data_IF_533875915700
#
_entry.id   IF_533875915700
#
_cell.length_a   1.000
_cell.length_b   1.000
_cell.length_c   1.000
_cell.angle_alpha   90.00
_cell.angle_beta   90.00
_cell.angle_gamma   90.00
#
_symmetry.space_group_name_H-M   'P 1'
#
loop_
_entity.id
_entity.type
_entity.pdbx_description
1 polymer ?
#
# COMPACT_ATOMS: atom_id res chain seq x y z
N UNK A 1 12.30 14.79 -24.96
CA UNK A 1 12.23 13.77 -24.80
C UNK A 1 13.25 13.26 -24.08
N UNK A 2 13.56 12.80 -22.63
CA UNK A 2 14.79 12.63 -21.37
C UNK A 2 15.39 11.32 -22.64
N UNK A 3 16.78 10.75 -23.13
CA UNK A 3 17.01 9.42 -23.20
C UNK A 3 16.96 8.66 -22.46
N UNK A 4 16.98 7.21 -22.19
CA UNK A 4 17.08 6.42 -21.63
C UNK A 4 18.46 6.26 -21.62
N UNK A 5 19.36 6.05 -20.43
CA UNK A 5 20.68 5.86 -19.75
C UNK A 5 21.27 4.55 -20.33
N UNK A 6 21.97 4.51 -20.77
CA UNK A 6 22.93 2.93 -21.19
C UNK A 6 23.22 2.47 -19.35
N UNK A 7 23.31 3.24 -18.16
CA UNK A 7 23.73 3.04 -17.21
C UNK A 7 22.71 3.65 -16.06
N UNK A 8 22.00 2.59 -14.88
CA UNK A 8 21.49 3.47 -14.20
C UNK A 8 21.97 2.24 -12.62
N UNK A 9 21.39 2.92 -11.47
CA UNK A 9 21.97 1.67 -10.27
C UNK A 9 20.19 1.12 -10.13
N UNK A 10 19.33 2.10 -10.11
CA UNK A 10 17.86 1.42 -10.23
C UNK A 10 17.51 1.56 -11.37
N UNK A 11 16.50 0.39 -11.84
CA UNK A 11 15.27 0.17 -12.81
C UNK A 11 14.18 -0.18 -12.26
N UNK A 12 13.15 0.49 -12.52
CA UNK A 12 12.13 0.49 -12.13
C UNK A 12 10.84 0.21 -12.84
N UNK A 13 10.21 -0.67 -12.67
CA UNK A 13 9.59 -1.16 -14.11
C UNK A 13 7.79 -1.05 -13.63
N UNK A 14 7.20 0.16 -14.52
CA UNK A 14 5.78 0.37 -13.72
C UNK A 14 6.01 1.49 -12.76
N UNK A 15 4.92 2.67 -13.33
CA UNK A 15 5.03 3.91 -12.84
C UNK A 15 3.30 3.86 -12.45
N UNK A 16 3.17 2.97 -11.56
CA UNK A 16 1.71 2.87 -10.77
C UNK A 16 1.92 3.51 -9.42
N UNK A 17 1.14 3.13 -8.19
CA UNK A 17 1.16 4.23 -6.70
C UNK A 17 2.60 3.50 -6.19
N UNK A 18 3.16 2.24 -6.80
CA UNK A 18 4.39 1.61 -5.74
C UNK A 18 5.65 1.86 -6.28
N UNK A 19 5.78 1.81 -7.59
CA UNK A 19 6.87 1.87 -8.36
C UNK A 19 7.27 3.79 -8.64
N UNK A 20 6.36 4.29 -8.55
CA UNK A 20 6.48 5.83 -8.45
C UNK A 20 7.11 6.06 -7.08
N UNK A 21 6.41 5.66 -6.06
CA UNK A 21 6.43 5.68 -4.58
C UNK A 21 7.92 5.49 -4.48
N UNK A 22 8.52 4.38 -5.03
CA UNK A 22 10.36 3.82 -5.17
C UNK A 22 10.89 4.68 -5.49
N UNK A 23 10.55 5.60 -6.71
CA UNK A 23 10.97 6.35 -7.58
C UNK A 23 11.38 7.77 -6.11
N UNK A 24 10.48 7.88 -6.08
CA UNK A 24 10.36 9.35 -4.99
C UNK A 24 11.73 9.01 -3.93
N UNK A 25 11.52 8.17 -3.42
CA UNK A 25 11.79 7.57 -2.37
C UNK A 25 13.66 7.48 -2.83
N UNK A 26 13.87 6.69 -3.70
CA UNK A 26 15.47 6.93 -4.85
C UNK A 26 16.00 8.41 -5.19
N UNK A 27 14.97 9.15 -5.25
CA UNK A 27 15.34 10.69 -5.89
C UNK A 27 15.83 11.83 -4.54
N UNK A 28 14.72 11.16 -3.77
CA UNK A 28 14.98 12.01 -2.83
C UNK A 28 16.81 11.53 -1.45
N UNK A 29 17.08 10.44 -1.87
CA UNK A 29 17.74 9.44 -1.80
C UNK A 29 18.92 9.83 -2.22
N UNK A 30 19.10 10.61 -3.54
CA UNK A 30 20.27 10.49 -4.67
C UNK A 30 20.43 9.84 -5.38
N UNK A 31 19.69 8.74 -5.43
CA UNK A 31 20.14 7.11 -6.17
C UNK A 31 19.75 7.15 -7.62
N UNK A 32 20.73 6.70 -8.38
CA UNK A 32 20.47 6.60 -9.86
C UNK A 32 19.47 5.62 -10.28
N UNK A 33 18.08 6.43 -10.81
CA UNK A 33 17.39 5.31 -11.21
C UNK A 33 16.89 5.93 -12.73
N UNK A 34 15.72 4.97 -13.22
CA UNK A 34 15.25 5.25 -14.55
C UNK A 34 14.06 4.21 -13.61
N UNK A 35 12.69 4.94 -14.53
CA UNK A 35 11.38 4.60 -13.93
C UNK A 35 10.64 4.50 -15.74
N UNK A 36 10.08 3.43 -15.87
CA UNK A 36 9.75 2.87 -17.00
C UNK A 36 7.87 2.65 -17.35
N UNK A 37 6.99 2.71 -17.74
CA UNK A 37 5.55 2.21 -17.82
C UNK A 37 5.49 2.53 -19.45
N UNK A 38 5.21 1.31 -19.78
CA UNK A 38 4.13 0.78 -20.82
C UNK A 38 2.71 1.44 -20.80
N UNK A 39 2.49 2.13 -20.14
CA UNK A 39 0.94 3.37 -20.31
C UNK A 39 1.32 4.65 -20.85
N UNK A 40 0.82 5.64 -21.54
CA UNK A 40 0.90 6.68 -21.83
C UNK A 40 0.86 7.92 -20.87
N UNK A 41 -0.08 7.16 -19.93
CA UNK A 41 -0.22 8.04 -18.36
C UNK A 41 -1.09 7.53 -17.54
N UNK A 42 -1.39 7.74 -15.84
CA UNK A 42 -2.20 7.30 -15.34
C UNK A 42 -3.32 7.36 -15.93
N UNK A 43 -4.00 5.61 -15.57
CA UNK A 43 -5.76 5.73 -15.86
C UNK A 43 -6.68 5.89 -15.07
N UNK A 44 -7.81 6.68 -16.00
CA UNK A 44 -9.36 6.58 -15.27
C UNK A 44 -9.32 5.54 -14.45
N UNK A 45 -10.36 5.39 -13.04
CA UNK A 45 -11.08 4.66 -12.68
C UNK A 45 -10.47 3.45 -12.09
N UNK A 46 -8.71 3.81 -11.72
CA UNK A 46 -8.47 2.94 -11.26
C UNK A 46 -8.61 1.99 -9.73
N UNK A 47 -8.55 1.22 -9.26
CA UNK A 47 -8.99 0.19 -8.36
C UNK A 47 -8.99 0.48 -7.39
N UNK A 48 -7.69 1.38 -6.27
CA UNK A 48 -7.95 1.77 -4.96
C UNK A 48 -8.49 3.30 -4.83
N UNK A 49 -8.94 3.65 -3.71
CA UNK A 49 -9.81 4.38 -3.18
C UNK A 49 -9.96 4.94 -2.10
N UNK A 50 -8.69 4.63 -1.20
CA UNK A 50 -8.16 4.89 -0.25
C UNK A 50 -6.61 4.71 0.25
N UNK A 51 -6.35 5.46 1.25
CA UNK A 51 -5.02 5.47 1.63
C UNK A 51 -4.80 5.26 3.11
N UNK A 52 -4.48 4.37 3.89
CA UNK A 52 -4.36 3.91 5.26
C UNK A 52 -3.68 4.79 5.96
N UNK A 53 -3.94 4.66 7.37
CA UNK A 53 -2.85 5.83 8.53
C UNK A 53 -1.36 5.23 7.92
N UNK A 54 -1.40 3.89 8.15
CA UNK A 54 0.21 3.17 7.95
C UNK A 54 0.99 4.01 6.68
N UNK A 55 0.35 3.70 5.73
CA UNK A 55 1.08 4.33 4.26
C UNK A 55 0.84 6.19 4.52
N UNK A 56 0.46 6.97 4.80
CA UNK A 56 0.66 7.70 5.66
C UNK A 56 1.61 8.10 5.71
N UNK A 57 1.80 7.79 7.11
CA UNK A 57 2.95 8.06 7.78
C UNK A 57 4.33 8.04 6.65
N UNK A 58 4.53 7.06 6.04
CA UNK A 58 5.60 6.93 4.65
C UNK A 58 5.58 7.94 3.86
N UNK A 59 4.07 8.34 3.35
CA UNK A 59 4.22 9.52 2.16
C UNK A 59 4.41 10.47 3.02
N UNK A 60 4.18 11.11 4.14
CA UNK A 60 4.74 12.17 4.90
C UNK A 60 6.09 11.94 5.03
N UNK A 61 7.17 11.21 5.10
CA UNK A 61 8.90 10.96 5.25
C UNK A 61 9.01 11.79 3.91
N UNK A 62 8.78 11.10 2.37
CA UNK A 62 9.18 11.55 0.94
C UNK A 62 8.16 12.85 0.43
N UNK A 63 7.41 13.60 1.35
CA UNK A 63 6.46 15.01 1.59
C UNK A 63 5.42 15.13 0.69
N UNK A 64 5.00 13.85 0.88
CA UNK A 64 3.30 13.42 0.04
C UNK A 64 2.00 13.55 0.83
N UNK A 65 2.23 13.48 1.82
CA UNK A 65 1.01 13.49 3.06
C UNK A 65 -0.13 14.46 2.89
N UNK A 66 0.42 15.89 2.92
CA UNK A 66 0.03 17.05 3.18
C UNK A 66 -1.05 17.18 1.57
N UNK A 67 0.00 17.17 0.62
CA UNK A 67 -0.61 17.24 -0.36
C UNK A 67 -2.02 16.14 -0.90
N UNK A 68 -1.70 15.17 -0.49
CA UNK A 68 -2.86 14.13 -0.64
C UNK A 68 -4.07 14.33 0.51
N UNK A 69 -3.59 14.83 1.58
CA UNK A 69 -4.76 15.47 2.24
C UNK A 69 -5.65 16.21 2.18
N UNK A 70 -5.32 17.12 1.33
CA UNK A 70 -5.78 18.76 0.50
C UNK A 70 -6.39 18.08 -0.47
N UNK A 71 -6.23 16.94 -1.39
CA UNK A 71 -6.97 16.56 -2.28
C UNK A 71 -8.10 15.80 -2.17
N UNK A 72 -7.81 14.67 -0.88
CA UNK A 72 -9.07 13.86 0.05
C UNK A 72 -9.55 14.48 0.59
N UNK A 73 -10.64 13.37 1.18
CA UNK A 73 -11.84 12.95 2.03
C UNK A 73 -11.36 12.39 3.29
N UNK A 74 -11.45 13.21 4.87
CA UNK A 74 -10.84 12.03 5.49
C UNK A 74 -12.27 11.17 6.24
N UNK A 75 -11.91 10.19 6.01
CA UNK A 75 -13.03 8.77 6.51
C UNK A 75 -12.51 8.56 8.15
N UNK A 76 -13.43 8.22 9.05
CA UNK A 76 -13.54 7.80 9.86
C UNK A 76 -12.98 6.58 10.35
N UNK A 77 -13.29 5.69 8.97
CA UNK A 77 -12.99 4.21 9.37
C UNK A 77 -13.52 3.37 8.09
N UNK A 78 -14.15 2.62 8.83
CA UNK A 78 -15.05 1.21 8.17
C UNK A 78 -16.32 1.27 9.10
N UNK A 79 -17.38 0.76 8.35
CA UNK A 79 -18.97 0.53 8.75
C UNK A 79 -19.27 -0.76 8.03
N UNK A 80 -20.13 -1.49 9.12
CA UNK A 80 -20.47 -2.63 8.20
C UNK A 80 -22.19 -2.60 8.57
N UNK A 81 -22.69 -3.01 7.73
CA UNK A 81 -24.29 -2.14 7.55
C UNK A 81 -25.34 -3.57 7.18
N UNK A 82 -26.19 -3.86 7.87
CA UNK A 82 -27.48 -4.91 6.73
C UNK A 82 -28.20 -3.38 6.94
N UNK A 83 -28.72 -2.80 5.58
CA UNK A 83 -29.46 -2.15 5.22
C UNK A 83 -29.21 -0.79 6.27
N UNK A 84 -30.30 -0.74 6.85
CA UNK A 84 -30.16 0.42 8.18
C UNK A 84 -29.66 0.27 9.02
N UNK A 85 -29.62 -1.26 9.45
CA UNK A 85 -29.23 -1.52 10.28
C UNK A 85 -27.39 -1.65 10.74
N UNK A 86 -27.05 -0.98 11.69
CA UNK A 86 -25.49 -1.04 11.80
C UNK A 86 -25.29 -2.00 12.31
N UNK A 87 -23.89 -2.76 12.16
CA UNK A 87 -23.97 -4.30 12.57
C UNK A 87 -22.31 -3.72 13.50
N UNK A 88 -21.72 -3.29 13.00
CA UNK A 88 -20.40 -2.61 13.38
C UNK A 88 -19.99 -1.65 12.72
N UNK A 89 -18.67 -0.71 13.63
CA UNK A 89 -18.23 0.53 12.66
C UNK A 89 -16.66 0.21 14.05
N UNK A 90 -15.81 0.34 12.69
CA UNK A 90 -14.38 0.26 13.08
C UNK A 90 -13.95 1.88 12.62
N UNK A 91 -13.56 2.41 13.68
CA UNK A 91 -13.17 4.26 14.26
C UNK A 91 -11.63 4.13 14.26
N UNK A 92 -10.81 5.20 13.47
CA UNK A 92 -9.71 5.17 13.66
C UNK A 92 -9.48 6.22 14.60
N UNK A 93 -10.57 7.15 15.43
CA UNK A 93 -10.01 8.12 16.51
C UNK A 93 -9.09 7.87 17.07
N UNK A 94 -8.87 6.61 17.98
CA UNK A 94 -8.17 5.95 19.00
C UNK A 94 -6.72 5.48 18.92
N UNK A 95 -6.61 4.97 17.20
CA UNK A 95 -5.21 4.62 16.78
C UNK A 95 -4.14 5.43 16.64
N UNK A 96 -2.67 4.62 17.38
CA UNK A 96 -1.98 5.18 17.37
C UNK A 96 -0.90 5.48 16.45
N UNK A 97 -1.63 7.05 15.59
CA UNK A 97 -0.97 7.47 14.15
C UNK A 97 -1.00 8.99 14.42
N UNK A 98 -0.58 9.70 14.03
CA UNK A 98 -0.28 11.13 13.51
C UNK A 98 -1.62 11.53 12.77
N UNK A 99 -1.95 10.41 11.90
CA UNK A 99 -2.80 10.05 10.72
C UNK A 99 -4.30 9.44 10.94
N UNK A 100 -5.40 9.70 12.36
CA UNK A 100 -6.08 8.59 12.91
C UNK A 100 -7.62 8.67 11.56
N UNK A 101 -6.91 8.26 10.10
CA UNK A 101 -8.04 8.37 9.70
C UNK A 101 -7.77 8.14 8.34
N UNK A 102 -8.59 7.28 7.68
CA UNK A 102 -8.87 6.45 6.24
C UNK A 102 -8.77 7.90 5.57
N UNK A 103 -7.49 8.29 4.42
CA UNK A 103 -7.80 8.87 3.74
C UNK A 103 -8.64 8.46 2.03
N UNK A 104 -10.11 9.06 2.00
CA UNK A 104 -10.60 8.72 0.70
C UNK A 104 -9.72 9.73 -0.20
N UNK A 105 -9.20 9.30 -1.32
CA UNK A 105 -8.73 9.61 -2.25
C UNK A 105 -8.44 8.44 -3.91
N UNK A 106 -8.57 8.94 -4.61
CA UNK A 106 -8.46 8.38 -6.11
C UNK A 106 -6.89 7.90 -6.25
N UNK A 107 -6.85 6.79 -6.89
CA UNK A 107 -5.22 6.14 -7.13
C UNK A 107 -4.67 6.81 -8.10
N UNK A 108 -5.64 7.51 -9.03
CA UNK A 108 -4.70 8.24 -10.88
C UNK A 108 -4.53 9.42 -9.61
N UNK A 109 -5.54 10.24 -8.52
CA UNK A 109 -4.80 11.41 -8.50
C UNK A 109 -3.38 10.99 -7.12
N UNK A 110 -3.60 10.26 -6.74
CA UNK A 110 -2.55 9.63 -6.12
C UNK A 110 -1.00 9.49 -7.20
N UNK A 111 -1.34 8.64 -8.32
CA UNK A 111 -0.44 8.59 -8.96
C UNK A 111 0.15 10.00 -9.50
N UNK A 112 -0.62 10.76 -9.75
CA UNK A 112 -0.59 12.45 -9.66
C UNK A 112 0.37 12.90 -9.11
N UNK A 113 -0.11 12.97 -8.26
CA UNK A 113 1.07 13.76 -7.11
C UNK A 113 2.43 13.13 -6.81
N UNK A 114 1.96 11.96 -6.97
CA UNK A 114 3.77 11.25 -6.88
C UNK A 114 4.23 11.62 -8.05
N UNK A 115 3.35 11.55 -9.20
CA UNK A 115 4.47 11.61 -10.19
C UNK A 115 4.93 13.66 -10.44
N UNK A 116 4.17 14.13 -9.83
CA UNK A 116 4.28 15.76 -9.55
C UNK A 116 5.70 16.04 -8.57
N UNK A 117 5.80 14.80 -7.66
CA UNK A 117 6.36 14.69 -6.37
C UNK A 117 8.14 14.41 -7.07
N UNK A 118 8.41 13.30 -7.70
CA UNK A 118 9.40 13.05 -8.31
C UNK A 118 9.78 14.04 -9.72
N UNK A 119 9.50 14.70 -10.59
CA UNK A 119 9.24 15.54 -11.36
C UNK A 119 9.98 16.89 -10.33
N UNK A 120 9.25 17.44 -9.37
CA UNK A 120 9.95 18.24 -8.21
C UNK A 120 11.65 17.55 -8.00
N UNK A 121 11.21 16.30 -7.48
CA UNK A 121 12.88 16.06 -7.26
C UNK A 121 14.18 15.85 -8.31
N UNK A 122 13.48 16.19 -9.82
CA UNK A 122 14.21 16.24 -11.20
C UNK A 122 14.38 14.68 -12.06
N UNK A 123 13.51 13.80 -11.30
CA UNK A 123 13.17 12.21 -11.98
C UNK A 123 12.03 12.64 -12.86
N UNK A 124 11.72 11.40 -13.58
CA UNK A 124 10.95 11.54 -14.94
C UNK A 124 10.63 10.18 -15.48
N UNK A 125 9.26 10.23 -15.56
CA UNK A 125 8.79 8.86 -15.92
C UNK A 125 8.47 8.40 -17.68
N UNK A 126 9.25 7.46 -18.21
CA UNK A 126 9.77 6.93 -19.75
C UNK A 126 8.31 6.43 -19.70
N UNK A 127 7.09 7.13 -19.62
CA UNK A 127 5.69 6.85 -20.28
C UNK A 127 6.10 6.01 -21.79
N UNK A 128 5.42 4.93 -22.05
CA UNK A 128 5.19 4.16 -23.47
C UNK A 128 6.13 3.82 -23.67
N UNK A 129 6.89 3.39 -22.62
CA UNK A 129 8.16 2.19 -22.48
C UNK A 129 7.88 1.20 -22.02
N UNK A 130 8.53 0.13 -22.43
CA UNK A 130 8.09 -1.55 -21.93
C UNK A 130 9.22 -2.35 -21.81
N UNK A 131 9.35 -2.96 -20.75
CA UNK A 131 10.58 -3.98 -20.62
C UNK A 131 10.07 -5.16 -21.61
N UNK A 132 10.97 -5.90 -22.36
CA UNK A 132 10.98 -7.06 -23.39
C UNK A 132 11.38 -7.78 -22.75
N UNK A 133 13.14 -7.81 -22.10
CA UNK A 133 13.80 -9.06 -21.69
C UNK A 133 14.63 -8.37 -20.49
N UNK A 134 15.27 -9.17 -20.16
CA UNK A 134 16.32 -9.51 -18.91
C UNK A 134 17.19 -10.63 -18.79
N UNK A 135 18.60 -9.96 -18.85
CA UNK A 135 19.27 -11.06 -18.51
C UNK A 135 20.52 -10.77 -17.65
N UNK A 136 21.04 -11.08 -16.85
CA UNK A 136 22.44 -11.42 -15.81
C UNK A 136 23.39 -10.52 -17.09
N UNK A 137 24.19 -9.33 -16.42
CA UNK A 137 25.41 -8.66 -16.96
C UNK A 137 26.03 -7.93 -15.64
N UNK A 138 26.98 -9.50 -15.13
CA UNK A 138 27.93 -9.06 -13.85
C UNK A 138 28.49 -8.17 -14.38
N UNK A 139 28.43 -7.28 -13.11
CA UNK A 139 27.71 -6.57 -11.82
C UNK A 139 26.48 -6.02 -12.44
N UNK A 140 25.24 -7.10 -11.90
CA UNK A 140 23.35 -6.38 -12.78
C UNK A 140 22.91 -7.12 -13.50
N UNK A 141 22.08 -6.31 -13.95
CA UNK A 141 21.02 -7.01 -14.77
C UNK A 141 21.11 -5.76 -16.15
N UNK A 142 21.08 -6.04 -17.30
CA UNK A 142 20.64 -5.62 -18.37
C UNK A 142 19.33 -6.20 -18.77
N UNK A 143 18.80 -5.29 -19.03
CA UNK A 143 17.11 -4.33 -19.28
C UNK A 143 16.63 -4.00 -21.48
N UNK A 144 16.40 -4.84 -21.69
CA UNK A 144 15.85 -4.58 -22.88
C UNK A 144 14.31 -4.12 -23.20
N UNK A 145 14.65 -2.58 -23.10
CA UNK A 145 13.29 -1.79 -22.95
C UNK A 145 13.52 -1.36 -24.50
N UNK A 146 12.04 -0.98 -24.52
CA UNK A 146 11.33 -0.76 -25.98
C UNK A 146 10.73 0.77 -25.90
N UNK A 147 11.06 1.97 -26.23
CA UNK A 147 10.47 3.02 -26.04
C UNK A 147 9.35 3.52 -27.36
N UNK A 148 8.50 4.58 -26.89
CA UNK A 148 7.68 5.38 -27.33
C UNK A 148 7.60 5.18 -29.14
N UNK A 149 9.01 5.18 -29.37
CA UNK A 149 8.63 5.40 -31.13
C UNK A 149 9.25 3.94 -31.31
N UNK A 150 9.16 2.70 -30.69
CA UNK A 150 9.55 1.73 -31.06
C UNK A 150 10.94 1.22 -31.08
N UNK A 151 11.84 2.09 -30.67
CA UNK A 151 13.19 1.75 -30.50
C UNK A 151 13.65 1.23 -29.78
N UNK A 152 14.38 0.38 -29.80
CA UNK A 152 15.03 -0.91 -28.45
C UNK A 152 16.15 -0.41 -28.10
N UNK A 153 16.44 -0.20 -26.69
CA UNK A 153 17.70 0.08 -25.78
C UNK A 153 17.69 -0.77 -25.04
N UNK A 154 19.46 -1.31 -24.96
CA UNK A 154 19.73 -1.77 -23.65
C UNK A 154 20.30 -1.11 -22.29
N UNK A 155 20.01 -1.34 -21.28
CA UNK A 155 20.24 -0.55 -20.07
C UNK A 155 21.03 -1.49 -18.85
N UNK A 156 21.80 -1.26 -18.54
CA UNK A 156 22.36 -2.01 -17.02
C UNK A 156 22.10 -1.60 -16.37
N UNK A 157 21.43 -2.06 -15.04
CA UNK A 157 20.88 -1.65 -13.98
C UNK A 157 21.57 -2.53 -12.73
N UNK A 158 21.99 -2.16 -11.88
CA UNK A 158 22.53 -3.02 -10.86
C UNK A 158 21.68 -3.92 -10.38
N UNK A 159 20.43 -3.12 -10.32
CA UNK A 159 19.08 -3.67 -9.57
C UNK A 159 17.56 -3.16 -10.63
N UNK A 160 16.90 -4.29 -10.32
CA UNK A 160 15.78 -4.02 -11.13
C UNK A 160 14.29 -4.39 -9.97
N UNK A 161 13.65 -3.69 -10.26
CA UNK A 161 12.16 -3.64 -9.12
C UNK A 161 10.62 -3.25 -10.22
N UNK A 162 9.98 -4.69 -10.19
CA UNK A 162 9.12 -4.79 -10.77
C UNK A 162 7.97 -4.80 -10.42
N UNK A 163 7.39 -3.32 -10.68
CA UNK A 163 6.22 -2.85 -10.53
C UNK A 163 5.25 -3.00 -11.10
N UNK A 164 5.29 -3.75 -12.01
CA UNK A 164 4.46 -3.56 -13.39
C UNK A 164 3.14 -4.49 -13.52
N UNK A 165 2.58 -4.17 -11.81
CA UNK A 165 1.18 -5.29 -11.63
C UNK A 165 0.94 -6.36 -12.03
N UNK A 166 -0.08 -7.01 -12.01
CA UNK A 166 -0.95 -8.78 -11.84
C UNK A 166 0.08 -9.03 -13.14
N UNK A 167 0.15 -8.43 -14.34
CA UNK A 167 1.00 -8.98 -15.41
C UNK A 167 1.80 -8.62 -15.43
N UNK A 168 2.82 -8.86 -14.55
CA UNK A 168 4.23 -8.55 -14.41
C UNK A 168 4.88 -9.50 -15.49
N UNK A 169 5.57 -8.62 -16.75
CA UNK A 169 6.97 -9.00 -17.09
C UNK A 169 8.15 -9.20 -16.33
N UNK A 170 8.35 -8.58 -15.45
CA UNK A 170 9.51 -8.67 -14.44
C UNK A 170 9.41 -9.92 -14.16
N UNK A 171 7.94 -10.02 -13.47
CA UNK A 171 8.20 -11.57 -12.68
C UNK A 171 8.42 -12.78 -13.37
N UNK A 172 7.79 -12.69 -15.03
CA UNK A 172 8.18 -13.61 -15.47
C UNK A 172 9.29 -14.01 -16.84
N UNK A 173 9.79 -12.58 -16.55
CA UNK A 173 11.46 -12.90 -17.31
C UNK A 173 12.03 -13.30 -15.41
N UNK A 174 12.07 -13.06 -14.98
CA UNK A 174 12.60 -13.61 -13.56
C UNK A 174 12.55 -15.12 -13.16
N UNK A 175 11.68 -15.54 -14.23
CA UNK A 175 11.23 -17.45 -13.84
C UNK A 175 10.23 -17.42 -11.97
N UNK A 176 9.76 -16.56 -11.68
CA UNK A 176 9.43 -16.85 -10.23
C UNK A 176 8.06 -16.56 -10.82
N UNK A 177 7.41 -18.10 -10.06
CA UNK A 177 5.96 -18.31 -10.13
C UNK A 177 4.72 -17.49 -9.23
N UNK A 178 3.92 -18.02 -9.62
CA UNK A 178 2.93 -16.80 -9.18
C UNK A 178 1.57 -17.80 -8.33
N UNK A 179 1.36 -18.66 -7.37
CA UNK A 179 0.79 -19.48 -7.60
C UNK A 179 -0.20 -18.68 -6.53
N UNK A 180 -1.72 -19.46 -6.45
CA UNK A 180 -2.65 -19.03 -5.89
C UNK A 180 -4.08 -19.06 -6.33
N UNK A 181 -5.43 -18.98 -5.71
CA UNK A 181 -6.47 -19.25 -6.46
C UNK A 181 -6.99 -17.52 -7.32
N UNK A 182 -7.96 -18.12 -8.21
CA UNK A 182 -8.14 -17.25 -8.98
C UNK A 182 -9.96 -17.34 -9.05
N UNK A 183 -10.44 -16.85 -7.84
CA UNK A 183 -11.96 -17.40 -7.45
C UNK A 183 -12.47 -16.43 -8.49
N UNK A 184 -13.91 -17.79 -8.87
CA UNK A 184 -14.61 -17.11 -10.22
C UNK A 184 -16.17 -15.96 -9.71
N UNK A 185 -14.96 -15.04 -9.38
CA UNK A 185 -15.68 -14.04 -8.69
C UNK A 185 -15.34 -12.37 -9.48
N UNK A 186 -16.39 -12.29 -10.03
CA UNK A 186 -16.14 -11.15 -10.88
C UNK A 186 -16.98 -9.85 -9.65
N UNK A 187 -16.16 -8.41 -9.75
CA UNK A 187 -16.59 -7.11 -9.02
C UNK A 187 -16.81 -6.34 -9.98
N UNK A 188 -17.44 -5.31 -10.49
CA UNK A 188 -18.04 -4.25 -10.50
C UNK A 188 -17.91 -3.38 -9.87
N UNK A 189 -17.14 -2.26 -10.63
CA UNK A 189 -16.67 -1.07 -9.98
C UNK A 189 -17.37 0.10 -10.96
N UNK A 190 -17.60 1.35 -9.94
CA UNK A 190 -18.07 2.28 -10.68
C UNK A 190 -17.66 3.54 -9.79
N UNK A 191 -17.31 4.89 -9.83
CA UNK A 191 -17.21 5.86 -9.91
C UNK A 191 -18.53 6.63 -9.96
N UNK A 192 -19.40 7.50 -9.34
CA UNK A 192 -20.72 8.16 -9.71
C UNK A 192 -20.53 9.29 -9.47
N UNK A 193 -21.19 9.84 -9.88
CA UNK A 193 -21.77 11.56 -9.14
C UNK A 193 -23.17 11.65 -8.70
N UNK A 194 -23.25 11.67 -7.42
CA UNK A 194 -24.64 11.49 -6.90
C UNK A 194 -24.94 13.03 -6.19
N UNK A 195 -25.90 13.10 -6.29
CA UNK A 195 -26.67 14.43 -5.50
C UNK A 195 -27.70 14.07 -4.59
N UNK A 196 -28.08 14.39 -3.37
CA UNK A 196 -28.72 14.51 -2.28
C UNK A 196 -27.72 14.50 -0.91
N UNK A 197 -28.33 14.29 0.36
CA UNK A 197 -27.86 14.69 1.72
C UNK A 197 -26.55 13.88 1.85
N UNK A 198 -25.77 14.98 2.20
CA UNK A 198 -24.05 14.26 2.83
C UNK A 198 -24.30 12.79 3.19
N UNK A 199 -23.45 11.94 2.64
CA UNK A 199 -23.18 10.88 2.90
C UNK A 199 -22.27 10.80 3.91
N UNK A 200 -22.04 9.79 5.06
CA UNK A 200 -21.12 9.32 5.94
C UNK A 200 -19.42 9.24 5.27
N UNK A 201 -18.46 9.60 5.81
CA UNK A 201 -17.13 9.58 4.92
C UNK A 201 -16.23 8.36 5.58
N UNK A 202 -17.35 7.05 6.44
CA UNK A 202 -17.14 5.97 6.83
C UNK A 202 -17.40 4.92 5.01
N UNK A 203 -15.94 4.36 4.80
CA UNK A 203 -15.88 3.23 3.78
C UNK A 203 -17.00 2.58 3.92
N UNK A 204 -18.63 1.66 3.45
CA UNK A 204 -19.13 1.10 4.05
C UNK A 204 -19.16 -0.24 3.83
N UNK A 205 -19.59 -1.16 4.60
CA UNK A 205 -19.57 -2.23 3.64
C UNK A 205 -21.60 -2.88 3.82
N UNK A 206 -21.98 -2.70 3.02
CA UNK A 206 -23.89 -3.05 3.36
C UNK A 206 -23.83 -4.43 2.83
N UNK A 207 -23.75 -5.39 4.02
CA UNK A 207 -23.80 -6.96 3.27
C UNK A 207 -25.60 -7.02 3.21
N UNK A 208 -25.66 -7.52 2.29
CA UNK A 208 -27.75 -7.88 1.61
C UNK A 208 -27.46 -9.39 1.12
N UNK A 209 -28.95 -10.01 1.13
CA UNK A 209 -28.98 -11.34 0.89
C UNK A 209 -28.96 -11.19 -0.97
N UNK A 210 -28.95 -9.99 -1.50
CA UNK A 210 -29.09 -9.94 -3.09
C UNK A 210 -27.20 -9.71 -3.62
N UNK A 211 -26.30 -10.17 -2.17
CA UNK A 211 -24.68 -9.66 -1.99
C UNK A 211 -24.41 -8.47 -1.39
N UNK A 212 -23.18 -8.47 -1.23
CA UNK A 212 -22.37 -7.30 -1.05
C UNK A 212 -22.12 -6.09 -1.71
N UNK A 213 -21.85 -5.16 -1.14
CA UNK A 213 -21.97 -3.59 -1.81
C UNK A 213 -21.21 -3.04 -0.35
N UNK A 214 -19.99 -1.99 -1.49
CA UNK A 214 -18.83 -1.46 -0.35
C UNK A 214 -19.01 0.23 -1.52
N UNK A 215 -19.26 0.98 -0.50
CA UNK A 215 -19.16 2.56 -0.73
C UNK A 215 -18.14 3.41 -0.27
N UNK A 216 -17.78 4.37 -1.25
CA UNK A 216 -16.63 5.15 -0.39
C UNK A 216 -16.77 6.43 -1.24
N UNK A 217 -16.98 7.36 -0.20
CA UNK A 217 -17.29 8.64 -0.84
C UNK A 217 -15.90 9.19 -1.07
N UNK A 218 -15.47 10.06 -2.17
CA UNK A 218 -14.54 10.75 -3.21
C UNK A 218 -14.93 12.08 -3.52
N UNK A 219 -13.38 12.58 -3.24
CA UNK A 219 -13.81 14.40 -4.10
C UNK A 219 -14.75 14.05 -4.71
N UNK A 220 -15.19 15.69 -4.81
CA UNK A 220 -16.54 16.04 -5.89
C UNK A 220 -17.70 16.09 -6.04
N UNK A 221 -18.15 15.32 -4.79
CA UNK A 221 -19.55 14.80 -4.98
C UNK A 221 -19.17 13.57 -5.14
N UNK A 222 -18.13 12.49 -5.95
CA UNK A 222 -18.03 11.19 -6.60
C UNK A 222 -18.52 10.37 -5.36
N UNK A 223 -19.17 9.02 -5.47
CA UNK A 223 -19.07 7.90 -4.51
C UNK A 223 -18.28 6.51 -5.61
N UNK A 224 -17.50 6.03 -4.66
CA UNK A 224 -17.04 4.66 -5.39
C UNK A 224 -17.97 3.61 -4.88
N UNK A 225 -18.63 3.10 -5.34
CA UNK A 225 -19.59 1.62 -5.79
C UNK A 225 -18.58 0.19 -6.59
N UNK A 226 -18.44 -0.43 -5.19
CA UNK A 226 -17.89 -1.82 -5.49
C UNK A 226 -19.00 -2.96 -5.21
N UNK A 227 -19.32 -3.79 -6.30
CA UNK A 227 -20.08 -4.85 -5.97
C UNK A 227 -19.69 -6.43 -6.57
N UNK A 228 -19.77 -7.62 -5.59
CA UNK A 228 -19.50 -8.93 -6.55
C UNK A 228 -20.84 -8.85 -7.77
N UNK A 229 -20.47 -9.35 -8.58
CA UNK A 229 -21.43 -9.51 -9.28
C UNK A 229 -20.78 -10.89 -10.38
N UNK A 230 -22.19 -11.39 -11.04
CA UNK A 230 -22.30 -12.95 -12.05
C UNK A 230 -20.77 -12.72 -12.32
N UNK A 231 -20.42 -14.14 -12.80
CA UNK A 231 -19.16 -13.96 -14.12
C UNK A 231 -20.06 -13.65 -15.41
N UNK A 232 -19.21 -13.06 -16.77
CA UNK A 232 -19.88 -12.97 -17.49
C UNK A 232 -20.48 -11.21 -17.43
N UNK A 233 -21.17 -10.80 -16.38
CA UNK A 233 -21.39 -9.69 -16.01
C UNK A 233 -20.45 -7.91 -16.94
N UNK A 234 -21.13 -7.58 -17.49
CA UNK A 234 -20.25 -6.30 -18.32
C UNK A 234 -19.82 -4.87 -17.06
N UNK A 235 -19.17 -4.14 -17.52
CA UNK A 235 -18.74 -3.25 -16.41
C UNK A 235 -20.44 -1.97 -16.50
N UNK A 236 -20.72 -1.98 -15.70
CA UNK A 236 -22.14 -1.74 -14.53
C UNK A 236 -21.95 0.17 -15.34
N UNK A 237 -23.80 0.11 -16.16
CA UNK A 237 -23.40 1.59 -16.06
C UNK A 237 -24.66 1.96 -15.48
N UNK A 238 -24.99 3.58 -15.82
CA UNK A 238 -25.87 3.94 -14.77
C UNK A 238 -27.11 3.25 -14.11
N UNK A 239 -27.99 2.59 -15.14
CA UNK A 239 -29.14 1.99 -14.44
C UNK A 239 -28.48 0.55 -13.63
N UNK A 240 -27.53 -0.11 -13.95
CA UNK A 240 -26.90 -0.77 -13.61
C UNK A 240 -26.43 -0.88 -12.11
N UNK A 241 -25.96 0.32 -11.79
CA UNK A 241 -25.31 1.02 -10.42
C UNK A 241 -26.43 1.41 -9.55
N UNK A 242 -27.68 2.46 -10.70
CA UNK A 242 -29.38 2.88 -9.48
C UNK A 242 -29.78 0.95 -9.16
N UNK A 243 -29.45 0.03 -9.45
CA UNK A 243 -29.97 -1.44 -9.22
C UNK A 243 -29.03 -1.80 -8.32
N UNK A 244 -28.09 -1.73 -8.15
CA UNK A 244 -27.04 -2.41 -7.25
C UNK A 244 -27.34 -1.56 -5.62
N UNK A 245 -27.35 0.19 -6.01
CA UNK A 245 -27.57 0.58 -5.13
C UNK A 245 -28.92 0.82 -4.20
N UNK A 246 -30.10 0.46 -4.61
CA UNK A 246 -31.16 -0.12 -4.49
C UNK A 246 -31.58 -1.13 -3.72
N UNK A 247 -31.17 -2.42 -4.17
CA UNK A 247 -30.78 -3.80 -4.17
C UNK A 247 -29.95 -3.76 -2.64
N UNK A 248 -28.87 -3.27 -2.43
CA UNK A 248 -27.97 -3.53 -1.39
C UNK A 248 -27.88 -2.63 -0.99
N UNK A 249 -27.94 -1.03 -0.67
CA UNK A 249 -27.31 0.19 0.34
C UNK A 249 -28.54 -0.20 1.25
N UNK A 250 -27.39 0.36 1.95
CA UNK A 250 -28.45 1.24 3.32
C UNK A 250 -28.87 2.76 3.23
N UNK A 251 -29.52 3.24 4.12
CA UNK A 251 -29.69 4.34 4.42
C UNK A 251 -29.98 5.50 3.12
N UNK A 252 -29.70 6.61 3.03
CA UNK A 252 -29.98 7.84 2.05
C UNK A 252 -29.76 7.26 1.07
N UNK A 253 -28.39 6.21 0.96
CA UNK A 253 -27.97 6.08 -0.35
C UNK A 253 -28.65 4.99 -1.17
N UNK A 254 -29.72 4.34 -0.70
CA UNK A 254 -31.26 3.98 -1.74
C UNK A 254 -31.33 4.58 -2.36
N UNK A 255 -31.93 6.23 -2.16
CA UNK A 255 -32.83 6.88 -3.27
C UNK A 255 -31.67 7.96 -3.12
N UNK A 256 -30.55 7.65 -3.76
CA UNK A 256 -29.51 8.58 -3.76
C UNK A 256 -29.67 8.58 -5.50
N UNK A 257 -29.92 9.93 -5.97
CA UNK A 257 -30.18 10.53 -7.09
C UNK A 257 -28.68 10.42 -8.14
N UNK A 258 -28.30 9.00 -8.74
CA UNK A 258 -27.27 8.77 -9.77
C UNK A 258 -27.44 10.21 -10.57
N UNK A 259 -26.34 11.53 -11.16
CA UNK A 259 -25.84 12.18 -12.14
C UNK A 259 -25.27 11.81 -13.56
N UNK A 260 -24.19 10.61 -12.87
CA UNK A 260 -23.41 10.34 -14.23
C UNK A 260 -22.57 9.34 -13.40
N UNK A 261 -22.20 8.89 -13.97
CA UNK A 261 -21.14 7.60 -14.07
C UNK A 261 -20.03 7.83 -14.39
N UNK A 262 -18.53 8.18 -13.81
CA UNK A 262 -17.32 8.84 -14.34
C UNK A 262 -16.50 7.87 -14.55
N UNK A 263 -16.53 6.93 -14.06
CA UNK A 263 -15.96 5.41 -14.52
C UNK A 263 -16.79 4.30 -14.33
N UNK A 264 -16.46 3.09 -15.28
CA UNK A 264 -17.30 2.04 -14.96
C UNK A 264 -15.92 0.75 -15.50
N UNK A 265 -15.76 -0.04 -14.37
CA UNK A 265 -15.30 -1.37 -15.11
C UNK A 265 -15.46 -2.26 -14.50
N UNK A 266 -15.10 -3.89 -14.49
CA UNK A 266 -15.48 -5.24 -13.99
C UNK A 266 -13.90 -5.74 -13.84
N UNK A 267 -13.52 -6.60 -12.96
CA UNK A 267 -12.65 -7.23 -12.84
C UNK A 267 -12.44 -8.33 -11.91
N UNK A 268 -11.96 -9.30 -12.14
CA UNK A 268 -11.48 -10.73 -11.68
C UNK A 268 -10.85 -10.59 -10.11
N UNK A 269 -11.35 -11.06 -8.94
CA UNK A 269 -10.37 -11.02 -8.04
C UNK A 269 -9.32 -12.41 -8.13
N UNK A 270 -8.27 -11.91 -8.06
CA UNK A 270 -6.93 -13.07 -7.92
C UNK A 270 -6.57 -13.06 -6.77
N UNK A 271 -6.17 -14.08 -5.81
CA UNK A 271 -5.32 -14.04 -4.33
C UNK A 271 -4.20 -14.88 -4.89
N UNK A 272 -3.17 -13.93 -5.08
CA UNK A 272 -2.18 -15.13 -5.70
C UNK A 272 -0.66 -13.98 -4.70
N UNK A 273 0.49 -14.94 -4.59
CA UNK A 273 1.62 -14.28 -3.94
C UNK A 273 2.78 -15.18 -4.60
N UNK A 274 4.05 -14.13 -5.21
CA UNK A 274 4.76 -15.08 -5.54
C UNK A 274 5.44 -15.52 -4.34
N UNK A 275 5.94 -17.07 -5.11
CA UNK A 275 6.97 -17.88 -4.70
C UNK A 275 8.31 -17.02 -3.73
N UNK A 276 8.73 -16.24 -4.67
CA UNK A 276 10.21 -15.63 -4.19
C UNK A 276 9.69 -14.35 -4.66
N UNK A 277 10.05 -12.50 -3.93
CA UNK A 277 9.94 -11.51 -3.76
C UNK A 277 11.48 -11.12 -4.39
N UNK A 278 12.64 -11.82 -4.79
CA UNK A 278 13.77 -11.52 -5.29
C UNK A 278 14.41 -12.99 -5.85
N UNK A 279 14.54 -12.36 -6.76
CA UNK A 279 15.87 -13.21 -7.67
C UNK A 279 16.84 -12.56 -8.11
N UNK A 280 17.86 -13.05 -7.52
CA UNK A 280 19.41 -12.32 -7.69
C UNK A 280 19.34 -10.50 -7.38
N UNK A 281 19.46 -9.63 -8.83
CA UNK A 281 19.06 -8.58 -8.59
C UNK A 281 17.74 -7.82 -8.67
N UNK A 282 16.66 -8.61 -9.11
CA UNK A 282 15.47 -8.59 -9.27
C UNK A 282 14.71 -8.66 -8.15
N UNK A 283 13.71 -7.38 -8.15
CA UNK A 283 12.63 -7.79 -7.27
C UNK A 283 11.22 -7.29 -7.64
N UNK A 284 10.27 -7.73 -6.56
CA UNK A 284 8.90 -7.64 -6.98
C UNK A 284 8.04 -6.87 -5.89
N UNK A 285 7.23 -6.18 -6.32
CA UNK A 285 6.58 -5.20 -5.53
C UNK A 285 5.58 -4.75 -5.62
N UNK A 286 4.53 -4.50 -4.97
CA UNK A 286 2.90 -4.47 -4.84
C UNK A 286 2.20 -5.80 -5.84
N UNK A 287 1.54 -5.24 -6.75
CA UNK A 287 0.77 -6.27 -7.87
C UNK A 287 1.42 -7.21 -8.60
N UNK A 288 2.48 -6.97 -8.79
CA UNK A 288 3.53 -7.96 -9.61
C UNK A 288 4.04 -8.65 -8.66
N UNK A 289 4.14 -8.53 -7.08
CA UNK A 289 4.74 -9.43 -6.12
C UNK A 289 3.15 -10.55 -5.63
N UNK A 290 1.84 -9.47 -5.28
CA UNK A 290 0.77 -10.00 -4.52
C UNK A 290 -0.32 -9.46 -5.02
N UNK A 291 -0.95 -10.16 -4.89
CA UNK A 291 -2.83 -9.43 -5.71
C UNK A 291 -3.71 -10.53 -4.61
N UNK A 292 -4.91 -9.60 -4.44
CA UNK A 292 -5.81 -10.02 -3.48
C UNK A 292 -7.21 -9.25 -3.82
N UNK A 293 -8.10 -9.68 -2.83
CA UNK A 293 -9.50 -8.95 -3.14
C UNK A 293 -9.47 -7.96 -2.46
N UNK A 294 -10.27 -6.52 -3.13
CA UNK A 294 -10.19 -5.42 -3.08
C UNK A 294 -10.87 -4.81 -1.96
N UNK A 295 -11.32 -6.10 -1.23
CA UNK A 295 -12.11 -5.93 0.20
C UNK A 295 -11.35 -5.32 1.17
N UNK A 296 -11.34 -4.19 2.41
CA UNK A 296 -10.48 -3.56 2.88
C UNK A 296 -9.48 -2.33 2.51
N UNK A 297 -9.28 -2.24 1.37
CA UNK A 297 -8.35 -1.10 0.20
C UNK A 297 -7.05 -1.74 0.22
N UNK A 298 -6.66 -2.63 0.63
CA UNK A 298 -5.19 -2.58 1.26
C UNK A 298 -4.30 -2.77 0.04
N UNK A 299 -4.64 -3.21 -0.85
CA UNK A 299 -3.56 -3.40 -2.34
C UNK A 299 -2.65 -2.41 -2.25
N UNK A 300 -2.88 -1.46 -2.85
CA UNK A 300 -2.46 -0.19 -3.22
C UNK A 300 -1.24 0.08 -1.89
N UNK A 301 -2.12 0.41 -0.42
CA UNK A 301 -1.03 0.44 0.63
C UNK A 301 -0.02 -0.89 0.98
N UNK A 302 -0.05 -1.94 0.96
CA UNK A 302 0.57 -2.89 1.33
C UNK A 302 1.70 -2.67 -0.05
N UNK A 303 1.57 -2.30 -0.97
CA UNK A 303 2.70 -2.35 -2.52
C UNK A 303 3.57 -0.66 -2.41
N UNK A 304 2.70 0.04 -1.52
CA UNK A 304 3.84 1.47 -1.13
C UNK A 304 4.20 1.08 0.22
N UNK A 305 3.73 0.00 0.68
CA UNK A 305 4.94 -0.36 1.69
C UNK A 305 5.94 -0.85 1.35
N UNK A 306 5.94 -1.82 0.64
CA UNK A 306 6.63 -2.65 -0.36
C UNK A 306 8.37 -1.88 -0.58
N UNK A 307 7.66 -0.62 -1.40
CA UNK A 307 8.92 0.36 -1.79
C UNK A 307 9.04 1.06 -0.65
N UNK A 308 8.37 1.60 0.52
CA UNK A 308 9.10 2.01 1.58
C UNK A 308 10.09 1.27 2.39
N UNK A 309 9.99 0.00 2.11
CA UNK A 309 10.92 -1.26 2.94
C UNK A 309 12.44 -1.55 2.26
N UNK A 310 12.19 -1.24 0.80
CA UNK A 310 13.27 -1.37 -0.44
C UNK A 310 14.12 -0.35 -0.58
N UNK A 311 13.16 0.66 -0.70
CA UNK A 311 13.96 1.91 -0.76
C UNK A 311 15.26 2.22 0.11
N UNK A 312 15.25 2.21 1.06
CA UNK A 312 16.74 2.82 1.91
C UNK A 312 17.14 1.43 1.92
N UNK A 313 16.95 0.13 1.93
CA UNK A 313 18.45 -1.03 1.88
C UNK A 313 18.49 -0.83 0.92
N UNK A 314 18.03 -0.36 -0.96
CA UNK A 314 19.06 -0.38 -1.86
C UNK A 314 19.50 1.02 -1.90
N UNK A 315 19.60 2.29 -0.53
CA UNK A 315 20.05 2.92 -0.68
C UNK A 315 21.88 2.93 -0.13
N UNK A 316 21.62 1.94 1.36
CA UNK A 316 22.86 1.71 1.69
C UNK A 316 23.47 0.56 0.88
N UNK A 317 22.99 -0.19 0.36
CA UNK A 317 23.49 -1.18 -0.40
C UNK A 317 24.46 -0.37 -2.07
N UNK A 318 23.61 0.25 -2.32
CA UNK A 318 24.21 1.20 -3.55
C UNK A 318 25.39 2.26 -3.36
N UNK A 319 25.21 3.12 -2.16
CA UNK A 319 26.34 3.50 -1.53
C UNK A 319 27.34 2.98 -0.70
N UNK A 320 27.23 1.72 -0.83
CA UNK A 320 28.65 0.62 -0.23
C UNK A 320 28.38 0.65 1.33
N UNK A 321 27.65 0.81 2.20
CA UNK A 321 27.29 1.34 3.52
C UNK A 321 27.01 0.03 4.23
N UNK A 322 26.35 -0.91 3.36
CA UNK A 322 25.61 -1.79 3.98
C UNK A 322 25.55 -2.92 2.56
N UNK A 323 26.24 -4.43 3.07
CA UNK A 323 26.23 -5.31 2.06
C UNK A 323 25.35 -5.89 1.61
N UNK A 324 25.02 -6.73 0.23
CA UNK A 324 23.95 -6.78 -0.48
C UNK A 324 23.16 -7.86 0.82
N UNK A 325 23.55 -8.78 0.92
CA UNK A 325 22.74 -9.44 1.74
C UNK A 325 21.80 -8.81 2.96
N UNK A 326 21.72 -7.89 3.02
CA UNK A 326 20.66 -6.58 3.77
C UNK A 326 19.42 -6.46 2.78
N UNK A 327 19.34 -6.88 1.58
CA UNK A 327 18.58 -6.95 0.45
C UNK A 327 17.76 -8.05 0.62
N UNK A 328 18.26 -9.29 1.49
CA UNK A 328 17.78 -10.79 1.39
C UNK A 328 16.66 -10.24 2.51
N UNK A 329 16.86 -9.37 3.39
CA UNK A 329 15.83 -8.65 4.15
C UNK A 329 14.46 -8.35 3.61
N UNK A 330 14.32 -7.93 2.22
CA UNK A 330 13.28 -7.62 1.89
C UNK A 330 12.53 -8.86 1.47
N UNK A 331 12.91 -9.84 0.96
CA UNK A 331 11.44 -11.11 1.16
C UNK A 331 11.20 -11.50 2.52
N UNK A 332 12.17 -11.56 3.17
CA UNK A 332 11.74 -12.35 4.94
C UNK A 332 10.82 -11.43 5.20
N UNK A 333 10.65 -10.00 5.36
CA UNK A 333 10.03 -8.93 6.08
C UNK A 333 8.68 -8.87 5.13
N UNK A 334 8.46 -8.69 3.89
CA UNK A 334 7.40 -8.47 2.74
C UNK A 334 6.50 -9.86 2.66
N UNK A 335 7.21 -10.76 2.12
CA UNK A 335 6.14 -11.76 1.84
C UNK A 335 5.33 -12.56 3.25
N UNK A 336 6.00 -12.50 4.02
CA UNK A 336 5.04 -12.92 5.13
C UNK A 336 3.65 -11.73 6.07
N UNK A 337 4.00 -10.58 5.12
CA UNK A 337 2.96 -9.88 5.52
C UNK A 337 2.10 -10.14 4.17
N UNK A 338 2.58 -10.15 2.69
CA UNK A 338 1.58 -10.64 1.51
C UNK A 338 0.36 -11.57 2.15
N UNK A 339 1.24 -12.49 2.27
CA UNK A 339 0.54 -14.03 2.74
C UNK A 339 -0.39 -13.83 3.79
N UNK A 340 0.04 -13.11 4.88
CA UNK A 340 -1.44 -12.83 5.87
C UNK A 340 -2.76 -12.04 5.74
N UNK A 341 -2.21 -11.24 5.02
CA UNK A 341 -3.05 -10.08 4.17
C UNK A 341 -4.04 -10.73 3.81
N UNK A 342 -3.48 -12.08 2.59
CA UNK A 342 -4.36 -12.69 1.68
C UNK A 342 -5.22 -13.54 2.76
N UNK A 343 -4.72 -14.34 3.86
CA UNK A 343 -5.52 -15.00 4.68
C UNK A 343 -6.37 -14.04 5.06
N UNK A 344 -6.10 -13.12 5.61
CA UNK A 344 -6.74 -12.00 6.43
C UNK A 344 -8.66 -11.37 5.11
N UNK A 345 -7.51 -10.93 4.02
CA UNK A 345 -8.99 -10.50 3.05
C UNK A 345 -10.06 -11.66 2.92
N UNK A 346 -9.41 -13.08 2.48
CA UNK A 346 -10.03 -14.09 2.26
C UNK A 346 -11.37 -14.31 3.34
N UNK A 347 -11.05 -14.58 4.45
CA UNK A 347 -11.90 -14.70 6.25
C UNK A 347 -12.93 -13.73 5.78
N UNK A 348 -12.28 -12.58 5.72
CA UNK A 348 -13.35 -11.48 5.53
C UNK A 348 -14.26 -11.15 4.44
N UNK A 349 -13.90 -12.04 3.57
CA UNK A 349 -14.85 -12.11 2.15
C UNK A 349 -15.31 -12.93 2.37
N UNK A 350 -15.07 -14.71 3.14
CA UNK A 350 -15.85 -15.04 2.98
C UNK A 350 -17.24 -14.84 3.98
N UNK A 351 -17.14 -14.26 5.24
CA UNK A 351 -17.71 -14.03 5.94
C UNK A 351 -19.00 -12.34 5.50
N UNK A 352 -18.37 -12.00 4.52
CA UNK A 352 -19.20 -11.11 3.95
C UNK A 352 -20.14 -11.39 2.64
N UNK A 353 -19.90 -12.28 2.45
CA UNK A 353 -20.56 -12.96 0.98
C UNK A 353 -21.39 -13.77 1.29
N UNK A 354 -21.59 -14.34 2.52
CA UNK A 354 -22.91 -15.39 3.21
C UNK A 354 -23.98 -14.32 2.18
N UNK A 355 -25.18 -15.17 2.04
CA UNK A 355 -26.55 -14.70 1.41
C UNK A 355 -27.33 -15.34 1.58
N UNK A 356 -26.96 -16.88 2.22
CA UNK A 356 -28.20 -17.16 2.59
C UNK A 356 -29.14 -17.00 4.03
N UNK A 357 -30.37 -16.45 3.63
CA UNK A 357 -30.94 -15.96 4.95
C UNK A 357 -30.80 -16.17 6.20
N UNK A 358 -31.01 -17.31 6.71
CA UNK A 358 -30.73 -18.26 7.61
C UNK A 358 -29.50 -17.73 8.37
N UNK A 359 -28.06 -18.01 7.38
CA UNK A 359 -26.77 -17.87 7.73
C UNK A 359 -26.37 -16.52 7.97
N UNK A 360 -27.10 -15.61 6.80
CA UNK A 360 -26.95 -13.99 6.63
C UNK A 360 -27.35 -13.61 8.15
N UNK A 361 -28.53 -13.90 8.73
CA UNK A 361 -28.50 -13.46 9.71
C UNK A 361 -28.23 -13.80 11.48
N UNK A 362 -27.76 -15.02 11.29
CA UNK A 362 -26.95 -15.98 12.10
C UNK A 362 -25.22 -14.81 12.26
N UNK A 363 -24.82 -14.51 10.47
CA UNK A 363 -23.84 -13.93 10.75
C UNK A 363 -24.00 -12.34 11.58
N UNK A 364 -25.05 -11.50 10.55
CA UNK A 364 -25.37 -10.40 11.42
C UNK A 364 -25.35 -9.99 12.72
N UNK A 365 -26.21 -11.08 13.24
CA UNK A 365 -26.16 -11.27 14.89
C UNK A 365 -24.79 -11.79 15.67
N UNK A 366 -23.61 -12.32 14.89
CA UNK A 366 -22.98 -12.35 15.11
C UNK A 366 -21.80 -11.39 15.20
N UNK A 367 -21.79 -10.76 14.15
CA UNK A 367 -20.87 -9.36 14.15
C UNK A 367 -21.32 -7.85 14.40
N UNK A 368 -22.67 -7.98 15.22
CA UNK A 368 -22.51 -7.42 16.32
C UNK A 368 -22.67 -7.72 17.66
N UNK A 369 -23.30 -8.55 18.28
CA UNK A 369 -21.79 -9.48 19.52
C UNK A 369 -20.90 -9.58 19.15
N UNK A 370 -19.73 -9.41 18.64
CA UNK A 370 -18.48 -9.47 18.88
C UNK A 370 -18.48 -7.90 19.18
N UNK A 371 -18.91 -6.93 18.64
CA UNK A 371 -18.35 -5.70 19.11
C UNK A 371 -18.30 -5.82 20.76
N UNK A 372 -19.08 -6.55 21.69
CA UNK A 372 -19.45 -6.30 22.97
C UNK A 372 -18.15 -7.11 23.35
N UNK A 373 -17.21 -7.68 22.77
CA UNK A 373 -15.63 -7.79 23.68
C UNK A 373 -15.01 -6.68 23.57
N UNK A 374 -14.55 -6.81 24.78
CA UNK A 374 -13.73 -4.93 24.54
C UNK A 374 -12.34 -5.70 24.02
N UNK A 375 -11.91 -4.68 23.49
CA UNK A 375 -10.72 -3.97 22.07
C UNK A 375 -10.60 -4.91 20.79
N UNK A 376 -11.88 -5.94 20.74
CA UNK A 376 -11.85 -6.45 19.53
C UNK A 376 -11.72 -5.10 18.31
N UNK A 377 -12.68 -4.18 18.35
CA UNK A 377 -12.84 -3.08 17.47
C UNK A 377 -11.17 -2.36 17.25
N UNK A 378 -10.74 -2.16 18.27
CA UNK A 378 -9.17 -1.26 18.25
C UNK A 378 -8.54 -2.70 17.77
N UNK A 379 -8.65 -3.84 17.71
CA UNK A 379 -7.58 -4.46 17.11
C UNK A 379 -8.04 -4.72 15.55
N UNK A 380 -9.05 -4.77 15.23
CA UNK A 380 -9.62 -4.63 13.83
C UNK A 380 -9.06 -3.27 13.13
N UNK A 381 -9.26 -2.25 13.74
CA UNK A 381 -9.13 -0.91 13.16
C UNK A 381 -7.53 -1.10 13.37
N UNK A 382 -6.57 -1.25 14.07
CA UNK A 382 -5.11 -1.55 13.87
C UNK A 382 -4.51 -2.26 12.67
N UNK A 383 -5.49 -3.89 12.28
CA UNK A 383 -5.31 -4.49 11.25
C UNK A 383 -5.65 -3.68 10.14
N UNK A 384 -6.91 -3.27 9.61
CA UNK A 384 -7.01 -2.72 8.68
C UNK A 384 -6.52 -1.11 8.54
N UNK A 385 -6.10 0.02 9.20
CA UNK A 385 -4.79 0.87 9.69
C UNK A 385 -3.74 0.41 9.07
N UNK A 386 -3.28 -1.01 9.53
CA UNK A 386 -1.99 -1.47 8.98
C UNK A 386 -0.67 -1.38 10.19
N UNK A 387 -1.29 -0.62 10.77
CA UNK A 387 -0.14 -0.26 11.80
C UNK A 387 0.30 -1.74 13.11
N UNK A 388 -0.04 -3.00 12.60
CA UNK A 388 0.16 -3.66 13.29
C UNK A 388 1.42 -4.53 12.41
N UNK A 389 1.50 -3.99 11.24
CA UNK A 389 2.62 -4.22 10.67
C UNK A 389 3.94 -4.44 11.27
N UNK A 390 4.76 -5.80 11.70
CA UNK A 390 5.74 -5.88 12.04
C UNK A 390 6.42 -6.65 11.59
N UNK A 391 8.01 -6.76 11.97
CA UNK A 391 8.99 -7.90 11.67
C UNK A 391 9.75 -9.16 12.71
N UNK A 392 9.15 -8.40 14.03
CA UNK A 392 9.64 -9.28 15.35
C UNK A 392 8.81 -10.27 15.43
N UNK A 393 9.13 -11.18 16.07
CA UNK A 393 8.59 -12.09 16.95
C UNK A 393 8.13 -11.79 18.02
N UNK A 394 7.67 -10.71 18.72
CA UNK A 394 6.96 -10.41 19.60
C UNK A 394 8.04 -10.13 21.27
N UNK A 395 9.13 -10.74 20.69
CA UNK A 395 10.06 -10.43 22.03
C UNK A 395 10.76 -9.59 22.42
N UNK A 396 10.82 -8.81 21.63
CA UNK A 396 11.57 -7.32 21.64
C UNK A 396 11.02 -6.51 20.74
N UNK A 397 10.88 -5.18 21.26
CA UNK A 397 10.82 -4.13 20.58
C UNK A 397 10.93 -4.14 18.92
N UNK A 398 12.30 -4.75 18.65
CA UNK A 398 12.54 -5.03 17.14
C UNK A 398 12.19 -5.83 16.26
N UNK A 399 11.94 -5.33 15.34
CA UNK A 399 10.96 -5.39 14.02
C UNK A 399 9.36 -5.03 14.25
N UNK A 400 9.05 -4.01 15.27
CA UNK A 400 7.86 -3.82 15.60
C UNK A 400 7.85 -2.24 14.80
N UNK A 401 6.85 -1.70 14.40
CA UNK A 401 6.03 -0.02 14.28
C UNK A 401 6.62 0.34 15.54
N UNK A 402 7.61 1.56 15.20
CA UNK A 402 7.34 2.59 16.51
C UNK A 402 6.33 3.89 15.95
N UNK A 403 5.87 4.27 16.72
CA UNK A 403 4.67 5.43 16.80
C UNK A 403 5.36 6.57 16.41
N UNK A 404 5.36 7.34 15.01
CA UNK A 404 5.86 8.59 14.45
C UNK A 404 5.89 9.74 15.22
N UNK A 405 4.53 9.79 16.34
CA UNK A 405 4.25 10.92 17.58
C UNK A 405 5.52 10.62 18.69
N UNK A 406 6.00 9.46 18.57
CA UNK A 406 7.29 9.45 19.81
C UNK A 406 8.41 9.54 18.78
N UNK A 407 8.62 8.90 17.77
CA UNK A 407 9.66 9.09 17.01
C UNK A 407 10.36 9.90 16.45
N UNK A 408 8.77 10.88 15.67
CA UNK A 408 9.36 12.17 15.16
C UNK A 408 10.21 12.28 14.25
N UNK A 409 10.32 11.68 13.29
CA UNK A 409 11.05 11.36 12.21
C UNK A 409 10.88 12.36 11.37
N UNK A 410 12.56 12.63 10.85
CA UNK A 410 12.74 13.57 9.77
C UNK A 410 12.99 12.80 8.31
N UNK A 411 11.86 13.19 7.50
CA UNK A 411 11.87 12.83 6.04
C UNK A 411 12.62 11.03 5.97
N UNK A 412 13.66 10.83 5.31
CA UNK A 412 14.07 9.85 5.20
C UNK A 412 15.28 9.53 6.30
N UNK A 413 15.82 10.18 7.25
CA UNK A 413 16.79 9.41 7.75
C UNK A 413 16.70 8.91 8.97
N UNK A 414 17.27 7.98 9.55
CA UNK A 414 17.19 7.51 10.27
C UNK A 414 16.71 7.98 11.51
N UNK A 415 15.91 7.40 12.56
CA UNK A 415 16.05 8.53 14.12
C UNK A 415 16.08 7.32 15.07
N UNK A 416 17.33 7.85 15.72
CA UNK A 416 17.56 7.62 17.36
C UNK A 416 16.59 7.76 18.34
N UNK A 417 15.16 7.06 18.84
CA UNK A 417 14.54 7.52 20.08
C UNK A 417 15.64 7.26 21.41
N UNK A 418 15.83 8.53 22.35
CA UNK A 418 16.57 8.01 23.74
C UNK A 418 15.94 8.05 24.54
N UNK A 419 15.89 7.73 25.84
CA UNK A 419 15.32 8.48 27.02
C UNK A 419 15.80 9.79 27.04
N UNK A 420 15.33 10.36 28.17
CA UNK A 420 15.84 11.89 28.63
C UNK A 420 17.09 11.94 28.84
N UNK A 421 18.32 12.64 28.59
CA UNK A 421 19.39 12.70 28.92
C UNK A 421 20.51 11.71 28.10
N UNK A 422 19.73 10.77 27.04
CA UNK A 422 20.66 10.39 26.17
C UNK A 422 21.21 11.10 24.97
N UNK A 423 22.28 12.01 24.80
CA UNK A 423 23.26 12.37 23.87
C UNK A 423 23.53 11.70 22.84
N UNK A 424 23.17 12.08 21.75
CA UNK A 424 23.67 11.17 20.04
C UNK A 424 23.79 12.58 19.72
N UNK A 425 24.96 12.89 18.81
CA UNK A 425 25.15 13.22 17.97
C UNK A 425 24.30 13.60 16.31
N UNK A 426 23.46 14.43 15.92
CA UNK A 426 23.21 13.45 14.74
C UNK A 426 23.86 13.51 13.92
N UNK A 427 23.89 12.76 12.45
CA UNK A 427 24.88 12.40 11.45
C UNK A 427 23.63 13.45 10.34
N UNK A 428 24.19 14.29 9.75
CA UNK A 428 23.36 15.66 9.00
C UNK A 428 23.09 14.98 7.82
N UNK A 429 21.58 14.84 7.39
CA UNK A 429 20.99 14.62 6.88
C UNK A 429 20.45 12.39 6.87
N UNK A 430 20.79 11.64 7.32
CA UNK A 430 21.24 10.63 7.56
C UNK A 430 20.13 9.89 9.40
N UNK A 431 20.71 10.27 9.99
CA UNK A 431 20.65 10.27 11.12
C UNK A 431 20.11 11.31 12.35
N UNK A 432 18.86 11.43 12.77
CA UNK A 432 18.52 12.35 13.57
C UNK A 432 18.27 11.67 14.83
N UNK A 433 17.96 12.20 16.11
CA UNK A 433 17.71 11.49 17.70
C UNK A 433 16.80 12.43 18.28
N UNK A 434 15.89 12.01 18.70
CA UNK A 434 14.43 12.10 19.48
C UNK A 434 14.45 11.75 21.13
N UNK A 435 14.71 12.64 21.99
CA UNK A 435 14.84 11.95 23.71
C UNK A 435 12.65 12.46 23.70
N UNK A 436 12.97 11.30 24.47
CA UNK A 436 11.34 11.15 25.26
C UNK A 436 11.30 9.93 26.10
N UNK A 437 10.18 10.55 27.45
CA UNK A 437 10.12 9.65 28.57
C UNK A 437 9.16 8.10 27.83
N UNK A 438 8.76 8.19 26.72
CA UNK A 438 8.08 7.11 26.40
C UNK A 438 8.67 6.08 26.24
N UNK A 439 10.37 5.85 26.19
CA UNK A 439 11.07 4.87 25.83
C UNK A 439 11.93 4.17 27.21
N UNK A 440 12.38 3.25 27.86
CA UNK A 440 13.49 3.14 28.63
C UNK A 440 14.81 2.92 28.31
N UNK A 441 14.95 2.81 26.97
CA UNK A 441 16.13 2.34 26.34
C UNK A 441 16.06 2.74 24.79
N UNK A 442 17.69 2.92 24.11
CA UNK A 442 17.92 3.78 23.17
C UNK A 442 16.71 2.82 21.99
N UNK A 443 16.20 3.36 21.76
CA UNK A 443 15.58 2.32 19.98
C UNK A 443 16.19 3.24 18.82
N UNK A 444 17.01 2.75 18.10
CA UNK A 444 16.96 2.69 16.44
C UNK A 444 15.76 2.67 15.48
N UNK A 445 15.22 3.71 14.98
CA UNK A 445 14.00 3.81 14.35
C UNK A 445 14.69 3.85 12.39
N UNK A 446 14.53 2.71 11.81
CA UNK A 446 14.16 2.75 10.30
C UNK A 446 13.70 3.82 9.57
N UNK A 447 14.11 4.34 8.30
CA UNK A 447 13.25 5.08 7.30
C UNK A 447 11.95 4.80 6.95
N UNK A 448 11.65 3.42 7.02
CA UNK A 448 10.62 2.63 7.19
C UNK A 448 9.53 2.78 8.20
N UNK A 449 9.98 3.01 9.43
CA UNK A 449 9.38 3.85 10.68
C UNK A 449 9.30 1.97 11.55
N UNK A 450 10.02 1.05 11.32
CA UNK A 450 10.57 0.01 12.16
C UNK A 450 11.36 0.20 12.93
N UNK A 451 11.65 -0.62 14.51
CA UNK A 451 12.81 -0.47 14.62
C UNK A 451 13.63 -1.70 14.47
N UNK A 452 14.66 -1.36 14.54
CA UNK A 452 15.87 -1.92 13.68
C UNK A 452 16.57 -2.71 14.56
N UNK A 453 17.02 -3.93 14.07
CA UNK A 453 18.50 -5.23 14.87
C UNK A 453 19.57 -3.95 15.35
N UNK A 454 20.11 -3.90 16.40
CA UNK A 454 21.44 -2.52 17.11
C UNK A 454 22.23 -3.12 16.24
N UNK A 455 22.51 -4.47 15.80
CA UNK A 455 23.90 -4.74 14.55
C UNK A 455 23.73 -4.16 13.42
N UNK A 456 23.14 -4.43 13.11
CA UNK A 456 22.68 -3.44 11.73
C UNK A 456 22.78 -1.73 11.86
N UNK A 457 22.05 -1.21 12.80
CA UNK A 457 22.53 0.28 13.32
C UNK A 457 24.00 0.56 13.40
N UNK A 458 24.40 -0.54 14.34
CA UNK A 458 26.18 -0.42 14.68
C UNK A 458 27.31 -0.30 13.49
N UNK A 459 26.71 -1.08 12.40
CA UNK A 459 27.14 -1.29 11.39
C UNK A 459 26.79 0.01 10.38
N UNK A 460 26.09 0.49 10.45
CA UNK A 460 25.58 1.66 9.35
C UNK A 460 26.21 2.77 9.83
N UNK A 461 26.24 2.82 11.22
CA UNK A 461 26.71 4.73 12.07
C UNK A 461 28.11 4.35 12.88
N UNK A 462 28.21 3.43 13.89
CA UNK A 462 29.40 2.73 14.51
C UNK A 462 29.29 3.19 15.54
N UNK A 463 27.74 3.20 16.08
CA UNK A 463 27.07 3.74 17.20
C UNK A 463 26.17 2.65 18.01
N UNK A 464 27.13 1.95 18.70
CA UNK A 464 26.46 0.74 19.75
C UNK A 464 25.09 1.74 20.79
N UNK A 465 24.30 0.08 20.04
CA UNK A 465 22.64 0.71 21.09
C UNK A 465 23.07 -0.61 22.06
N UNK A 466 23.01 0.00 23.74
CA UNK A 466 22.90 -0.76 24.97
C UNK A 466 21.47 -1.35 24.72
N UNK A 467 21.39 -2.62 24.18
CA UNK A 467 20.18 -3.58 24.19
C UNK A 467 19.93 -4.10 25.20
N UNK A 468 18.93 -4.05 26.12
CA UNK A 468 17.88 -5.05 27.24
C UNK A 468 18.61 -5.85 27.16
N UNK A 469 19.21 -6.20 28.23
CA UNK A 469 19.48 -8.01 28.44
C UNK A 469 18.23 -8.32 29.04
N UNK A 470 17.60 -9.26 28.55
CA UNK A 470 16.50 -9.90 28.76
C UNK A 470 16.48 -11.19 29.75
N UNK A 471 17.57 -11.34 30.65
CA UNK A 471 17.36 -12.23 31.33
C UNK A 471 17.85 -11.65 33.00
N UNK A 472 16.51 -10.95 33.33
CA UNK A 472 16.45 -11.04 34.24
C UNK A 472 14.62 -10.68 35.31
#
# INVERSE_FOLDING_TARGET
MRQLPRRTDVLIVGAGPVGLTLAVTLAQLGISHVIIDSKPAAAPGTKAAAIQPRTLEYLDRIGLAETLIGDGLRGGGFAVVDRDRPLMRMSYESIASPYPFLLLIGQQQTEVRLAERLEALGGYVHRSAGLLDLHDDFPGTAATIVDADGVVHAVTARYVAGADGVHSTTRRLAGIEFPGDAPETLFALADIVVSGPETGLDTTFSLSPQGMLITSALPGNQLRVVAGVPLGTPPPDAAAVADLLSARAGGRLRDAKLESVASSSSYHVQQRVATALRSGNIFLLGDAAHTHSPAGGQGMNTGIQDAANLGWKLHHVVTGRAPAELLDSYEAERRPVAAGLIAFTSQLMQVATVTDRGSAELRNNALTAVTDVPGITDFLANKLSQLDIGYGNGSSDIGNRVDPRVSQPQGLAWTLVTPPGGEVAPIDGELTATATAEVDHPVAVRPDGIAAEPGLFTTLFGIELQVRDQHR
#
